data_IF_589443484931
#
_entry.id   IF_589443484931
#
_cell.length_a   1.000
_cell.length_b   1.000
_cell.length_c   1.000
_cell.angle_alpha   90.00
_cell.angle_beta   90.00
_cell.angle_gamma   90.00
#
_symmetry.space_group_name_H-M   'P 1'
#
loop_
_entity.id
_entity.type
_entity.pdbx_description
1 polymer ?
#
# COMPACT_ATOMS: atom_id res chain seq x y z
N UNK A 1 -4.26 9.59 0.66
CA UNK A 1 -4.35 9.01 -0.34
C UNK A 1 -3.49 8.09 -0.70
N UNK A 2 -3.66 6.74 -1.83
CA UNK A 2 -2.15 6.09 -1.73
C UNK A 2 -1.99 5.87 -3.17
N UNK A 3 -0.51 5.88 -2.89
CA UNK A 3 0.37 5.14 -4.32
C UNK A 3 0.15 3.74 -4.70
N UNK A 4 -0.01 3.49 -6.31
CA UNK A 4 -0.32 2.44 -6.73
C UNK A 4 0.88 1.26 -6.30
N UNK A 5 0.29 0.12 -5.97
CA UNK A 5 0.98 -0.69 -5.95
C UNK A 5 0.37 -1.93 -6.83
N UNK A 6 1.35 -2.86 -7.49
CA UNK A 6 0.93 -4.09 -8.29
C UNK A 6 2.02 -5.05 -7.87
N UNK A 7 1.03 -6.20 -7.74
CA UNK A 7 1.74 -7.62 -7.76
C UNK A 7 1.06 -8.14 -9.08
N UNK A 8 2.12 -9.07 -9.83
CA UNK A 8 1.51 -9.53 -11.01
C UNK A 8 0.42 -8.71 -12.09
N UNK A 9 -0.87 -9.23 -11.87
CA UNK A 9 -1.45 -8.82 -13.14
C UNK A 9 -2.63 -7.68 -11.63
N UNK A 10 -2.40 -7.92 -10.47
CA UNK A 10 -3.24 -7.25 -9.89
C UNK A 10 -3.18 -5.68 -9.42
N UNK A 11 -3.67 -5.02 -9.40
CA UNK A 11 -3.21 -3.65 -9.06
C UNK A 11 -3.76 -3.28 -7.86
N UNK A 12 -3.59 -2.58 -6.62
CA UNK A 12 -3.87 -1.77 -5.12
C UNK A 12 -3.72 -0.61 -5.10
N UNK A 13 -5.02 0.12 -5.42
CA UNK A 13 -4.39 1.81 -5.52
C UNK A 13 -5.14 2.70 -4.26
N UNK A 14 -5.79 1.47 -3.51
CA UNK A 14 -6.57 2.32 -2.10
C UNK A 14 -6.01 1.87 -1.03
N UNK A 15 -5.76 2.40 0.42
CA UNK A 15 -5.93 2.08 1.40
C UNK A 15 -6.59 0.49 1.36
N UNK A 16 -7.89 0.39 1.20
CA UNK A 16 -8.77 -0.61 1.54
C UNK A 16 -7.85 -2.01 0.90
N UNK A 17 -7.67 -1.80 -0.57
CA UNK A 17 -6.96 -2.54 -1.29
C UNK A 17 -5.17 -3.11 -0.70
N UNK A 18 -5.31 -2.39 -0.68
CA UNK A 18 -3.83 -2.95 0.49
C UNK A 18 -3.68 -3.50 1.26
N UNK A 19 -5.04 -3.13 2.33
CA UNK A 19 -4.84 -3.90 3.47
C UNK A 19 -5.15 -5.16 3.25
N UNK A 20 -6.08 -5.47 2.21
CA UNK A 20 -6.54 -7.18 1.66
C UNK A 20 -5.38 -7.81 1.15
N UNK A 21 -4.14 -6.59 0.61
CA UNK A 21 -3.07 -7.94 0.47
C UNK A 21 -2.14 -7.39 1.70
N UNK A 22 -1.88 -6.88 2.84
CA UNK A 22 -1.15 -6.90 3.63
C UNK A 22 -2.24 -7.65 5.06
N UNK A 23 -2.64 -8.30 4.73
CA UNK A 23 -3.66 -9.62 5.62
C UNK A 23 -4.14 -8.35 6.64
N UNK A 24 -4.67 -7.29 5.91
CA UNK A 24 -5.31 -6.15 7.25
C UNK A 24 -4.79 -4.90 7.08
N UNK A 25 -5.59 -4.24 8.14
CA UNK A 25 -4.95 -2.57 8.40
C UNK A 25 -4.19 -2.57 9.47
N UNK A 26 -3.65 -3.75 10.31
CA UNK A 26 -2.68 -3.34 11.07
C UNK A 26 -1.31 -3.97 10.04
N UNK A 27 -1.41 -4.12 8.72
CA UNK A 27 -0.09 -4.23 7.59
C UNK A 27 0.28 -2.75 7.47
N UNK A 28 -0.89 -1.73 7.57
CA UNK A 28 -0.90 -0.47 6.54
C UNK A 28 0.17 0.60 7.70
N UNK A 29 1.11 0.88 7.48
CA UNK A 29 1.85 2.06 8.28
C UNK A 29 0.80 3.45 7.49
N UNK A 30 0.24 4.04 8.22
CA UNK A 30 -0.19 5.27 8.16
C UNK A 30 0.22 7.20 8.63
N UNK A 31 0.55 7.39 7.73
CA UNK A 31 1.24 8.61 7.10
C UNK A 31 0.40 9.92 7.84
N UNK A 32 -0.51 10.02 7.89
CA UNK A 32 -2.14 10.65 8.29
C UNK A 32 -3.15 10.11 8.01
N UNK A 33 -3.39 9.77 9.35
CA UNK A 33 -5.01 8.97 9.52
C UNK A 33 -6.47 9.82 10.57
N UNK A 34 -6.99 10.66 10.20
CA UNK A 34 -8.03 11.34 11.24
C UNK A 34 -9.17 10.35 11.36
N UNK A 35 -8.87 9.45 11.97
CA UNK A 35 -10.11 8.50 12.56
C UNK A 35 -10.27 6.99 11.78
N UNK A 36 -10.80 6.18 12.33
CA UNK A 36 -10.77 4.25 11.81
C UNK A 36 -12.22 4.67 11.13
N UNK A 37 -12.75 5.36 10.87
CA UNK A 37 -14.16 5.25 9.85
C UNK A 37 -13.67 5.70 8.21
N UNK A 38 -13.01 6.42 8.41
CA UNK A 38 -12.20 7.54 6.57
C UNK A 38 -11.11 6.81 5.87
N UNK A 39 -10.69 5.59 6.65
CA UNK A 39 -9.45 4.92 5.75
C UNK A 39 -9.15 5.18 4.38
N UNK A 40 -10.35 5.05 3.44
CA UNK A 40 -10.43 5.69 1.70
C UNK A 40 -9.76 7.48 1.52
N UNK A 41 -9.62 7.81 2.68
CA UNK A 41 -8.90 9.46 2.67
C UNK A 41 -7.57 9.37 2.90
N UNK A 42 -7.23 8.61 4.06
CA UNK A 42 -6.00 8.51 4.72
C UNK A 42 -4.55 8.31 3.59
N UNK A 43 -3.60 9.22 4.30
CA UNK A 43 -2.18 8.75 3.80
C UNK A 43 -1.57 7.29 4.22
N UNK A 44 -1.24 7.26 3.06
CA UNK A 44 -0.65 5.47 3.64
C UNK A 44 0.94 5.53 2.80
N UNK A 45 2.19 5.25 4.38
CA UNK A 45 3.23 4.72 3.36
C UNK A 45 3.19 3.43 3.04
N UNK A 46 3.13 2.99 1.73
CA UNK A 46 3.46 2.11 0.99
C UNK A 46 4.73 1.76 1.25
N UNK A 47 6.17 2.16 0.78
CA UNK A 47 7.19 1.62 0.96
C UNK A 47 7.70 0.69 2.50
N UNK A 48 7.01 1.52 3.92
CA UNK A 48 6.97 0.77 5.14
C UNK A 48 5.72 0.47 5.47
N UNK A 49 5.27 0.18 4.72
CA UNK A 49 3.94 -0.72 4.82
C UNK A 49 4.80 -2.27 4.17
N UNK A 50 4.85 -2.09 3.48
CA UNK A 50 6.05 -3.23 2.49
C UNK A 50 6.63 -4.24 3.05
N UNK A 51 7.61 -3.18 3.63
CA UNK A 51 8.87 -3.52 4.41
C UNK A 51 8.51 -4.45 5.88
N UNK A 52 7.46 -3.83 6.49
CA UNK A 52 6.78 -4.52 7.67
C UNK A 52 6.38 -5.68 7.61
N UNK A 53 5.94 -5.73 5.92
CA UNK A 53 5.40 -7.07 5.82
C UNK A 53 6.59 -8.09 5.09
N UNK A 54 7.86 -7.64 5.19
CA UNK A 54 8.74 -8.37 4.87
C UNK A 54 8.85 -8.87 3.18
N UNK A 55 8.15 -8.00 2.44
CA UNK A 55 7.41 -7.70 0.92
C UNK A 55 8.44 -7.18 -0.05
N UNK A 56 9.69 -7.93 -0.82
CA UNK A 56 10.22 -7.47 -1.75
C UNK A 56 9.79 -6.53 -3.02
N UNK A 57 10.33 -5.38 -2.82
CA UNK A 57 9.39 -4.42 -3.88
C UNK A 57 10.19 -3.30 -4.47
N UNK A 58 9.92 -2.86 -5.54
CA UNK A 58 10.72 -1.84 -6.59
C UNK A 58 9.85 -0.72 -7.19
N UNK A 59 10.27 0.44 -7.40
CA UNK A 59 9.80 1.48 -7.28
C UNK A 59 10.19 1.80 -9.06
N UNK A 60 8.88 1.86 -9.82
CA UNK A 60 9.06 2.22 -11.55
C UNK A 60 8.39 3.34 -11.45
N UNK A 61 9.75 4.17 -11.77
CA UNK A 61 9.40 5.86 -11.93
C UNK A 61 8.30 6.23 -12.92
N UNK A 62 7.98 5.80 -14.18
CA UNK A 62 7.61 5.49 -15.41
C UNK A 62 5.87 5.90 -15.04
N UNK A 63 5.95 5.03 -14.01
CA UNK A 63 4.12 4.82 -13.80
C UNK A 63 3.56 5.17 -12.48
N UNK A 64 4.73 5.77 -11.88
CA UNK A 64 4.44 6.09 -10.35
C UNK A 64 4.55 4.80 -9.24
N UNK A 65 4.53 3.57 -9.98
CA UNK A 65 3.97 1.89 -9.21
C UNK A 65 4.72 1.97 -8.54
N UNK A 66 4.31 0.74 -7.33
CA UNK A 66 5.29 -0.01 -6.36
C UNK A 66 5.41 -1.40 -7.24
N UNK A 67 6.59 -1.61 -7.76
CA UNK A 67 6.34 -3.11 -8.20
C UNK A 67 7.05 -4.51 -7.57
N UNK A 68 5.67 -5.19 -6.48
CA UNK A 68 6.04 -6.33 -5.42
C UNK A 68 6.43 -7.43 -6.77
N UNK A 69 7.61 -7.99 -6.18
CA UNK A 69 8.24 -9.40 -6.50
C UNK A 69 8.12 -10.43 -5.08
N UNK A 70 7.37 -11.69 -6.17
CA UNK A 70 7.09 -12.81 -5.44
C UNK A 70 8.28 -13.90 -5.95
#
# INVERSE_FOLDING_TARGET
MCKQVRSGAKIYSTPRQLAGFLDGSRGIEWLDCQGEMDWCLCVVDVPRSLERASIKWTWESKTQTYLVER
#
